data_IF_708870475852
#
_entry.id   IF_708870475852
#
_cell.length_a   1.000
_cell.length_b   1.000
_cell.length_c   1.000
_cell.angle_alpha   90.00
_cell.angle_beta   90.00
_cell.angle_gamma   90.00
#
_symmetry.space_group_name_H-M   'P 1'
#
loop_
_entity.id
_entity.type
_entity.pdbx_description
1 polymer ?
#
# COMPACT_ATOMS: atom_id res chain seq x y z
N UNK A 1 -3.84 -10.77 -22.46
CA UNK A 1 -3.83 -11.59 -20.90
C UNK A 1 -3.15 -10.40 -19.79
N UNK A 2 -2.02 -9.62 -20.06
CA UNK A 2 -1.53 -8.58 -18.93
C UNK A 2 -2.62 -7.98 -18.37
N UNK A 3 -3.58 -7.37 -19.26
CA UNK A 3 -4.57 -6.78 -18.50
C UNK A 3 -5.51 -7.16 -17.76
N UNK A 4 -5.78 -8.64 -17.47
CA UNK A 4 -6.24 -9.15 -16.67
C UNK A 4 -5.49 -9.27 -15.03
N UNK A 5 -4.16 -9.15 -15.07
CA UNK A 5 -3.54 -9.30 -14.28
C UNK A 5 -3.38 -7.82 -13.23
N UNK A 6 -3.43 -6.84 -14.38
CA UNK A 6 -3.43 -5.52 -13.96
C UNK A 6 -4.64 -4.77 -13.36
N UNK A 7 -5.75 -5.18 -13.94
CA UNK A 7 -7.45 -5.56 -13.49
C UNK A 7 -7.37 -5.56 -11.56
N UNK A 8 -7.09 -7.22 -11.81
CA UNK A 8 -6.92 -7.95 -10.58
C UNK A 8 -5.56 -7.46 -9.64
N UNK A 9 -4.83 -6.73 -9.49
CA UNK A 9 -3.63 -5.91 -9.04
C UNK A 9 -4.50 -4.86 -8.33
N UNK A 10 -4.84 -3.91 -8.97
CA UNK A 10 -5.68 -2.85 -9.12
C UNK A 10 -7.20 -3.07 -8.19
N UNK A 11 -8.09 -4.09 -8.11
CA UNK A 11 -8.99 -4.62 -7.14
C UNK A 11 -8.67 -4.98 -6.08
N UNK A 12 -7.06 -5.88 -5.72
CA UNK A 12 -6.79 -6.27 -4.93
C UNK A 12 -5.75 -5.25 -4.11
N UNK A 13 -5.43 -4.28 -4.38
CA UNK A 13 -4.90 -2.79 -3.86
C UNK A 13 -5.83 -2.02 -3.41
N UNK A 14 -7.31 -1.94 -3.87
CA UNK A 14 -8.45 -1.28 -3.59
C UNK A 14 -8.61 -1.78 -1.88
N UNK A 15 -9.05 -3.54 -2.14
CA UNK A 15 -9.57 -4.37 -1.08
C UNK A 15 -8.25 -3.85 -0.17
N UNK A 16 -7.18 -4.00 0.16
CA UNK A 16 -6.38 -3.91 1.03
C UNK A 16 -5.96 -2.21 1.65
N UNK A 17 -6.64 -1.27 0.73
CA UNK A 17 -6.38 0.40 1.09
C UNK A 17 -8.05 0.20 1.83
N UNK A 18 -8.93 -0.34 1.39
CA UNK A 18 -10.07 -0.39 2.39
C UNK A 18 -10.39 -0.77 3.68
N UNK A 19 -9.35 -2.18 3.75
CA UNK A 19 -9.22 -3.05 5.37
C UNK A 19 -8.25 -1.98 5.76
N UNK A 20 -6.89 -1.31 5.42
CA UNK A 20 -6.76 -0.26 6.02
C UNK A 20 -7.18 0.40 6.57
N UNK A 21 -8.11 1.70 6.00
CA UNK A 21 -8.89 2.22 6.83
C UNK A 21 -10.05 1.84 7.56
N UNK A 22 -10.80 0.60 7.28
CA UNK A 22 -11.47 -0.11 8.47
C UNK A 22 -10.50 -0.53 9.59
N UNK A 23 -9.46 -0.78 9.51
CA UNK A 23 -8.20 -0.99 10.54
C UNK A 23 -7.86 0.34 11.67
N UNK A 24 -8.07 0.98 10.47
CA UNK A 24 -7.34 2.75 11.52
C UNK A 24 -8.54 3.17 11.88
N UNK A 25 -9.93 2.84 11.74
CA UNK A 25 -10.90 3.54 12.60
C UNK A 25 -11.14 2.58 13.62
N UNK A 26 -10.99 1.05 13.24
CA UNK A 26 -10.80 0.64 14.90
C UNK A 26 -9.80 1.17 15.63
N UNK A 27 -8.63 0.85 14.91
CA UNK A 27 -7.10 1.53 16.07
C UNK A 27 -7.39 3.07 16.92
N UNK A 28 -8.71 3.61 16.00
CA UNK A 28 -9.00 4.95 16.70
C UNK A 28 -9.65 4.72 17.85
N UNK A 29 -11.00 4.04 17.39
CA UNK A 29 -12.16 3.52 18.50
C UNK A 29 -11.26 2.04 19.67
N UNK A 30 -10.22 1.87 19.47
CA UNK A 30 -9.66 1.01 20.68
C UNK A 30 -10.50 -0.47 20.84
N UNK A 31 -11.38 -0.41 19.49
CA UNK A 31 -12.30 -1.95 19.72
C UNK A 31 -11.82 -2.95 19.48
N UNK A 32 -11.82 -4.08 20.97
CA UNK A 32 -11.23 -5.35 20.66
C UNK A 32 -11.61 -6.19 19.28
N UNK A 33 -12.68 -5.76 18.42
CA UNK A 33 -12.60 -6.32 17.76
C UNK A 33 -11.26 -6.96 16.55
N UNK A 34 -10.10 -5.38 17.04
CA UNK A 34 -8.30 -5.77 16.92
C UNK A 34 -7.92 -6.90 16.82
N UNK A 35 -8.26 -7.35 18.37
CA UNK A 35 -7.05 -8.57 18.42
C UNK A 35 -7.97 -9.81 18.36
N UNK A 36 -8.90 -10.18 17.44
CA UNK A 36 -9.73 -11.10 16.82
C UNK A 36 -8.90 -12.04 15.76
N UNK A 37 -8.22 -12.89 15.86
CA UNK A 37 -7.38 -13.39 15.44
C UNK A 37 -7.80 -13.87 13.69
N UNK A 38 -9.01 -13.66 13.37
CA UNK A 38 -9.55 -13.57 12.13
C UNK A 38 -10.15 -12.63 11.18
N UNK A 39 -9.67 -11.41 12.17
CA UNK A 39 -9.61 -9.99 11.50
C UNK A 39 -8.18 -9.97 10.97
N UNK A 40 -7.10 -10.01 11.79
CA UNK A 40 -5.69 -9.91 11.86
C UNK A 40 -5.47 -10.73 10.49
N UNK A 41 -5.72 -11.96 10.55
CA UNK A 41 -5.24 -13.05 9.51
C UNK A 41 -5.48 -12.22 8.15
N UNK A 42 -7.04 -12.12 8.30
CA UNK A 42 -7.66 -11.76 6.67
C UNK A 42 -7.08 -10.31 6.09
N UNK A 43 -6.64 -9.40 7.02
CA UNK A 43 -5.69 -8.59 6.62
C UNK A 43 -4.58 -9.13 5.83
N UNK A 44 -3.63 -9.83 6.70
CA UNK A 44 -2.42 -10.33 6.28
C UNK A 44 -2.29 -11.35 4.90
N UNK A 45 -3.51 -11.95 4.89
CA UNK A 45 -3.92 -12.39 3.86
C UNK A 45 -3.91 -11.65 2.52
N UNK A 46 -4.49 -10.58 2.50
CA UNK A 46 -5.14 -9.26 1.27
C UNK A 46 -3.94 -9.12 1.43
N UNK A 47 -3.14 -8.42 2.01
CA UNK A 47 -1.12 -7.81 1.88
C UNK A 47 -0.54 -8.49 1.25
N UNK A 48 -0.39 -9.84 1.90
CA UNK A 48 0.24 -10.98 1.17
C UNK A 48 0.18 -11.25 -0.58
N UNK A 49 -1.55 -11.18 -0.36
CA UNK A 49 -2.08 -11.29 -2.46
C UNK A 49 -1.63 -10.11 -2.78
N UNK A 50 -1.43 -9.20 -2.11
CA UNK A 50 -1.35 -7.92 -3.43
C UNK A 50 -0.11 -7.81 -3.40
N UNK A 51 1.03 -7.87 -2.57
CA UNK A 51 2.03 -8.05 -3.08
C UNK A 51 2.82 -9.17 -3.45
N UNK A 52 2.30 -9.94 -4.02
CA UNK A 52 2.26 -11.37 -4.91
C UNK A 52 1.69 -10.82 -6.31
N UNK A 53 0.57 -10.09 -6.33
CA UNK A 53 0.13 -9.28 -7.75
C UNK A 53 1.48 -8.51 -7.88
N UNK A 54 1.68 -7.73 -7.00
CA UNK A 54 2.94 -6.66 -7.29
C UNK A 54 4.02 -6.94 -7.85
N UNK A 55 4.53 -8.39 -7.38
CA UNK A 55 5.61 -8.99 -8.41
C UNK A 55 5.48 -10.13 -9.29
N UNK A 56 3.83 -10.38 -9.91
CA UNK A 56 3.85 -10.62 -10.87
C UNK A 56 3.31 -9.79 -12.38
N UNK A 57 3.00 -8.74 -12.06
CA UNK A 57 3.23 -7.22 -12.54
C UNK A 57 4.36 -7.20 -13.22
N UNK A 58 5.65 -7.19 -11.62
CA UNK A 58 7.03 -6.66 -12.56
C UNK A 58 7.16 -7.69 -13.26
N UNK A 59 7.01 -9.34 -13.00
CA UNK A 59 8.07 -10.29 -13.89
C UNK A 59 7.41 -10.34 -15.43
N UNK A 60 5.81 -9.76 -15.45
CA UNK A 60 4.95 -9.71 -16.56
C UNK A 60 5.91 -8.63 -17.41
N UNK A 61 5.75 -7.67 -17.24
CA UNK A 61 6.23 -6.56 -17.26
C UNK A 61 7.68 -6.54 -18.07
N UNK A 62 8.67 -7.21 -17.83
CA UNK A 62 9.73 -7.36 -17.71
C UNK A 62 10.99 -6.10 -17.42
N UNK A 63 10.34 -4.89 -16.75
CA UNK A 63 11.27 -3.94 -16.23
C UNK A 63 11.29 -4.61 -14.81
N UNK A 64 12.76 -4.32 -14.18
CA UNK A 64 12.93 -4.38 -12.66
C UNK A 64 13.07 -3.45 -12.19
N UNK A 65 12.41 -3.54 -10.98
CA UNK A 65 13.15 -2.24 -10.28
C UNK A 65 14.75 -1.69 -10.04
N UNK A 66 15.20 -0.95 -10.07
CA UNK A 66 16.61 -0.39 -10.16
C UNK A 66 16.92 -0.59 -11.60
N UNK A 67 16.80 -0.53 -12.72
CA UNK A 67 17.30 -0.55 -14.07
C UNK A 67 16.43 0.99 -14.59
N UNK A 68 15.45 1.15 -14.04
CA UNK A 68 14.46 2.06 -14.66
C UNK A 68 14.01 2.63 -13.45
N UNK A 69 14.19 4.06 -13.69
CA UNK A 69 13.91 5.20 -12.54
C UNK A 69 12.65 5.53 -12.06
N UNK A 70 11.91 4.86 -13.24
CA UNK A 70 10.08 5.09 -12.83
C UNK A 70 9.54 3.87 -12.03
N UNK A 71 10.58 3.21 -12.24
CA UNK A 71 9.74 1.64 -11.53
C UNK A 71 10.70 1.37 -9.94
N UNK A 72 12.12 2.20 -10.05
CA UNK A 72 12.95 2.59 -8.64
C UNK A 72 11.87 3.35 -7.54
N UNK A 73 11.13 4.48 -8.75
CA UNK A 73 10.37 5.50 -7.39
C UNK A 73 9.14 4.92 -7.43
N UNK A 74 8.81 3.94 -7.79
CA UNK A 74 7.69 2.98 -7.88
C UNK A 74 7.47 1.99 -6.36
N UNK A 75 8.64 1.69 -6.41
CA UNK A 75 9.23 0.87 -5.37
C UNK A 75 9.42 1.55 -3.88
N UNK A 76 9.89 2.72 -3.86
CA UNK A 76 10.59 3.91 -3.06
C UNK A 76 9.08 4.23 -2.23
N UNK A 77 7.89 4.86 -3.33
CA UNK A 77 6.53 5.36 -2.95
C UNK A 77 5.80 3.83 -2.34
N UNK A 78 6.08 2.52 -2.61
CA UNK A 78 5.36 1.80 -2.00
C UNK A 78 6.17 1.71 -0.47
N UNK A 79 7.59 1.16 -0.31
CA UNK A 79 8.11 1.23 0.98
C UNK A 79 7.51 2.39 1.60
N UNK A 80 7.53 3.65 1.48
CA UNK A 80 6.70 4.51 1.97
C UNK A 80 5.25 4.73 2.15
N UNK A 81 4.45 4.16 1.57
CA UNK A 81 3.06 3.82 1.95
C UNK A 81 3.26 2.56 3.18
N UNK A 82 4.00 1.72 2.87
CA UNK A 82 4.08 0.33 4.07
C UNK A 82 4.82 0.73 5.41
N UNK A 83 5.77 1.89 5.52
CA UNK A 83 6.13 2.38 6.64
C UNK A 83 5.37 3.92 6.98
N UNK A 84 4.44 4.29 6.79
CA UNK A 84 3.17 5.08 6.81
C UNK A 84 2.18 4.25 7.52
N UNK A 85 1.48 3.40 6.79
CA UNK A 85 0.99 2.31 7.44
C UNK A 85 1.66 1.37 8.31
N UNK A 86 2.35 1.11 8.69
CA UNK A 86 3.32 0.85 10.23
C UNK A 86 3.18 1.50 11.49
N UNK A 87 3.80 2.97 10.71
CA UNK A 87 3.20 4.02 12.08
C UNK A 87 2.03 4.36 11.74
N UNK A 88 1.30 4.45 11.49
CA UNK A 88 -0.06 4.66 11.65
C UNK A 88 -0.72 3.57 12.70
N UNK A 89 -0.59 2.56 12.23
CA UNK A 89 -1.07 1.20 13.01
C UNK A 89 -0.49 0.38 14.56
N UNK A 90 1.14 0.60 14.38
CA UNK A 90 1.56 0.13 15.34
C UNK A 90 2.28 0.77 16.19
N UNK A 91 2.88 2.05 15.69
CA UNK A 91 3.59 2.87 16.49
C UNK A 91 2.89 3.85 16.95
N UNK A 92 2.13 4.70 16.62
CA UNK A 92 1.10 5.74 16.88
C UNK A 92 0.84 5.78 18.66
N UNK A 93 1.91 6.14 19.40
CA UNK A 93 0.90 6.03 20.85
C UNK A 93 0.21 7.05 21.07
N UNK A 94 0.32 8.41 20.51
CA UNK A 94 -1.07 9.82 20.58
C UNK A 94 -1.75 9.33 18.81
N UNK A 95 -2.79 10.02 19.07
CA UNK A 95 -3.87 9.80 17.76
C UNK A 95 -3.65 10.80 16.83
N UNK A 96 -2.85 11.85 17.29
CA UNK A 96 -2.50 13.21 16.43
C UNK A 96 -1.18 12.51 15.26
N UNK A 97 -0.28 12.04 15.90
CA UNK A 97 0.48 11.22 14.84
C UNK A 97 0.25 9.97 14.03
N UNK A 98 -0.71 9.13 14.67
CA UNK A 98 -1.56 7.91 14.10
C UNK A 98 -1.99 8.92 12.36
N UNK A 99 -2.99 9.97 12.74
CA UNK A 99 -4.00 10.50 12.31
C UNK A 99 -3.16 11.40 10.85
N UNK A 100 -1.77 11.69 11.43
CA UNK A 100 -0.92 12.39 10.48
C UNK A 100 -0.30 11.10 9.12
N UNK A 101 0.02 10.13 9.87
CA UNK A 101 1.08 8.77 9.31
C UNK A 101 -0.37 8.14 8.36
N UNK A 102 -1.32 8.40 8.61
CA UNK A 102 -2.42 7.96 7.78
C UNK A 102 -2.93 8.45 6.57
N UNK A 103 -2.79 10.47 6.69
CA UNK A 103 -2.99 11.27 5.84
C UNK A 103 -1.59 11.42 4.90
N UNK A 104 -0.20 10.51 5.60
CA UNK A 104 0.69 10.54 4.38
C UNK A 104 0.86 9.21 3.80
N UNK A 105 -0.08 8.37 4.87
CA UNK A 105 -0.10 6.82 3.66
C UNK A 105 -0.78 7.33 2.15
N UNK A 106 -2.02 8.19 2.82
CA UNK A 106 -3.12 8.72 1.44
C UNK A 106 -2.07 9.28 0.33
N UNK A 107 -1.02 10.59 0.64
CA UNK A 107 -0.36 11.50 -0.29
C UNK A 107 1.09 10.21 -1.21
N UNK A 108 1.45 9.29 -0.33
CA UNK A 108 2.09 8.37 -0.68
C UNK A 108 1.15 7.74 -1.87
N UNK A 109 0.23 7.39 -1.70
CA UNK A 109 -0.86 6.02 -2.94
C UNK A 109 -0.93 7.25 -3.94
N UNK A 110 -1.56 8.96 -3.58
CA UNK A 110 -1.73 9.30 -4.96
C UNK A 110 -0.42 9.74 -5.65
N UNK A 111 0.93 9.79 -4.92
CA UNK A 111 1.99 9.91 -6.35
C UNK A 111 2.18 8.51 -6.54
N UNK A 112 2.01 7.36 -6.08
CA UNK A 112 2.38 6.02 -7.02
C UNK A 112 1.49 6.09 -8.12
N UNK A 113 -0.37 6.42 -7.98
CA UNK A 113 -1.31 6.86 -9.01
C UNK A 113 -0.56 7.56 -9.94
N UNK A 114 -0.14 8.83 -9.56
CA UNK A 114 0.22 9.57 -10.29
C UNK A 114 1.54 9.44 -10.92
N UNK A 115 2.54 8.71 -10.78
CA UNK A 115 3.84 7.96 -11.00
C UNK A 115 3.05 6.73 -12.40
N UNK A 116 2.09 6.19 -12.07
CA UNK A 116 1.19 5.29 -13.28
C UNK A 116 0.64 6.09 -14.18
N UNK A 117 0.10 6.86 -13.86
CA UNK A 117 -0.75 7.39 -15.33
C UNK A 117 0.16 8.39 -16.19
N UNK A 118 0.96 9.38 -15.01
CA UNK A 118 2.16 10.05 -16.05
C UNK A 118 3.20 9.18 -16.45
N UNK A 119 4.05 8.68 -15.90
CA UNK A 119 4.62 7.67 -16.21
C UNK A 119 5.91 8.12 -15.91
N UNK A 120 6.20 9.46 -15.63
CA UNK A 120 7.83 10.27 -15.31
C UNK A 120 7.75 10.74 -14.17
N UNK A 121 8.92 10.10 -13.66
CA UNK A 121 9.70 10.31 -12.20
C UNK A 121 10.32 11.64 -11.74
N UNK A 122 9.29 12.28 -10.78
CA UNK A 122 9.67 13.50 -10.14
C UNK A 122 10.73 13.11 -8.90
N UNK A 123 10.71 12.13 -8.00
CA UNK A 123 11.47 12.45 -7.30
C UNK A 123 13.53 11.73 -7.37
N UNK A 124 13.63 10.86 -8.56
CA UNK A 124 14.71 10.81 -8.53
C UNK A 124 15.41 11.71 -10.07
N UNK A 125 14.89 12.79 -10.25
CA UNK A 125 15.08 13.46 -11.21
C UNK A 125 16.58 13.96 -11.47
#
# INVERSE_FOLDING_TARGET
MMDIFISLHLATLLLSVLMYFVNFAFTVKQSPYLEHAGFIKSRKVIDMITIMMIALVCMASGRAPFVDTVMTEKLLSTLAIAFMVFMSLQQGKNLFFRCFAFAGSIGWLFYVYSLAVNGEAYLLR
#
